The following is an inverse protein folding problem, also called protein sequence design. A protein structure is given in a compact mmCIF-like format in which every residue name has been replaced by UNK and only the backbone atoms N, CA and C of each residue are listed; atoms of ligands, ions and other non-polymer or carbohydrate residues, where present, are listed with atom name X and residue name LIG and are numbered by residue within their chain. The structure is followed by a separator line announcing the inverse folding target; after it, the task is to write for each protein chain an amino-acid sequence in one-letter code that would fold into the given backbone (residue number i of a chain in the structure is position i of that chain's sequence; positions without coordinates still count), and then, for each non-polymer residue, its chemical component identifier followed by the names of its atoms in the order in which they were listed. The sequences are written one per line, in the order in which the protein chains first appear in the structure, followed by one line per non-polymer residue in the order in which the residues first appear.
data_IF_580398433660
#
_entry.id   IF_580398433660
#
_cell.length_a   1.000
_cell.length_b   1.000
_cell.length_c   1.000
_cell.angle_alpha   90.00
_cell.angle_beta   90.00
_cell.angle_gamma   90.00
#
_symmetry.space_group_name_H-M   'P 1'
#
loop_
_entity.id
_entity.type
_entity.pdbx_description
1 polymer ?
#
# COMPACT_ATOMS: atom_id res chain seq x y z
N UNK A 1 6.90 17.64 6.60
CA UNK A 1 7.17 17.89 5.27
C UNK A 1 5.49 18.62 4.86
N UNK A 2 5.11 19.58 4.01
CA UNK A 2 3.49 19.92 3.40
C UNK A 2 3.53 19.16 2.44
N UNK A 3 2.98 18.02 2.68
CA UNK A 3 2.02 17.17 1.69
C UNK A 3 1.42 18.24 0.34
N UNK A 4 1.81 18.34 -1.06
CA UNK A 4 0.71 19.62 -1.61
C UNK A 4 -0.41 19.13 -1.46
N UNK A 5 -1.50 19.28 -1.35
CA UNK A 5 -2.63 19.54 -1.27
C UNK A 5 -3.34 19.74 -2.60
N UNK A 6 -4.38 19.19 -3.08
CA UNK A 6 -4.79 19.19 -4.54
C UNK A 6 -6.48 19.38 -4.29
N UNK A 7 -6.83 20.49 -5.12
CA UNK A 7 -8.82 20.23 -5.02
C UNK A 7 -9.06 19.09 -5.70
N UNK A 8 -9.99 18.79 -5.25
CA UNK A 8 -11.02 17.71 -5.93
C UNK A 8 -11.24 18.32 -7.34
N UNK A 9 -11.80 19.29 -7.35
CA UNK A 9 -12.37 20.04 -8.69
C UNK A 9 -11.40 19.47 -9.63
N UNK A 10 -9.94 19.57 -9.43
CA UNK A 10 -8.89 19.99 -10.75
C UNK A 10 -8.63 18.33 -10.82
N UNK A 11 -8.51 17.21 -10.04
CA UNK A 11 -8.47 15.78 -10.38
C UNK A 11 -8.99 15.22 -11.65
N UNK A 12 -8.41 14.34 -12.11
CA UNK A 12 -9.09 13.73 -13.63
C UNK A 12 -9.89 12.53 -12.70
N UNK A 13 -11.37 12.43 -13.35
CA UNK A 13 -12.25 11.48 -12.73
C UNK A 13 -11.85 10.08 -12.36
N UNK A 14 -10.75 9.58 -12.93
CA UNK A 14 -10.31 8.40 -12.53
C UNK A 14 -9.00 8.36 -11.19
N UNK A 15 -9.47 9.43 -10.56
CA UNK A 15 -7.98 9.00 -9.55
C UNK A 15 -8.76 8.67 -8.59
N UNK A 16 -7.92 7.83 -8.31
CA UNK A 16 -8.55 6.93 -6.99
C UNK A 16 -8.19 7.69 -5.81
N UNK A 17 -9.25 7.42 -4.72
CA UNK A 17 -8.90 8.38 -3.61
C UNK A 17 -9.29 7.31 -2.31
N UNK A 18 -8.73 7.90 -1.07
CA UNK A 18 -9.17 7.02 -0.07
C UNK A 18 -8.90 7.95 1.27
N UNK A 19 -9.45 7.51 2.06
CA UNK A 19 -9.67 8.09 3.67
C UNK A 19 -8.55 7.54 4.55
N UNK A 20 -7.81 8.35 4.64
CA UNK A 20 -6.94 7.46 5.46
C UNK A 20 -7.00 6.70 7.19
N UNK A 21 -6.84 4.97 6.94
CA UNK A 21 -7.49 4.36 8.07
C UNK A 21 -8.59 3.49 7.35
N UNK A 22 -9.23 3.81 6.60
CA UNK A 22 -10.68 3.57 6.22
C UNK A 22 -10.78 2.09 5.53
N UNK A 23 -9.61 1.71 4.56
CA UNK A 23 -9.03 0.56 3.66
C UNK A 23 -10.34 1.20 2.56
N UNK A 24 -11.42 1.68 2.49
CA UNK A 24 -12.37 2.17 1.36
C UNK A 24 -11.70 2.86 0.43
N UNK A 25 -11.85 2.73 -0.98
CA UNK A 25 -11.51 3.50 -2.08
C UNK A 25 -12.31 3.96 -3.04
N UNK A 26 -12.22 5.34 -3.60
CA UNK A 26 -13.63 5.74 -4.42
C UNK A 26 -13.25 6.60 -5.61
N UNK A 27 -13.50 6.38 -6.77
CA UNK A 27 -12.46 7.41 -7.63
C UNK A 27 -12.88 9.66 -6.94
N UNK A 28 -12.59 9.84 -7.84
CA UNK A 28 -12.72 11.35 -7.63
C UNK A 28 -13.73 11.63 -8.56
N UNK A 29 -14.08 11.15 -9.40
CA UNK A 29 -15.50 11.40 -10.38
C UNK A 29 -16.67 10.67 -9.57
N UNK A 30 -16.61 9.76 -8.46
CA UNK A 30 -17.47 9.15 -7.87
C UNK A 30 -17.75 9.85 -6.47
N UNK A 31 -16.79 10.68 -5.70
CA UNK A 31 -16.77 11.31 -4.72
C UNK A 31 -17.61 12.80 -5.01
N UNK A 32 -17.24 13.33 -6.50
CA UNK A 32 -17.95 14.42 -6.67
C UNK A 32 -19.39 14.15 -7.15
N UNK A 33 -19.47 13.23 -8.14
CA UNK A 33 -21.03 12.64 -7.92
C UNK A 33 -22.01 12.43 -6.37
N UNK A 34 -21.11 12.01 -5.82
CA UNK A 34 -22.13 11.46 -4.22
C UNK A 34 -21.95 13.02 -3.45
N UNK A 35 -21.13 13.32 -3.34
CA UNK A 35 -21.23 14.88 -3.06
C UNK A 35 -22.43 16.15 -3.61
N UNK A 36 -22.62 16.20 -4.83
CA UNK A 36 -23.53 16.80 -5.48
C UNK A 36 -24.94 16.04 -5.17
N UNK A 37 -25.27 14.91 -5.33
CA UNK A 37 -26.18 13.80 -4.95
C UNK A 37 -27.07 13.81 -3.68
N UNK A 38 -25.94 14.00 -2.84
CA UNK A 38 -26.32 13.65 -1.76
C UNK A 38 -26.86 14.57 -0.36
N UNK A 39 -25.29 15.62 -0.64
CA UNK A 39 -25.14 16.83 -0.04
C UNK A 39 -24.41 16.50 1.41
N UNK A 40 -24.03 14.70 1.20
CA UNK A 40 -23.17 14.28 2.32
C UNK A 40 -21.93 15.24 3.06
N UNK A 41 -22.09 16.09 3.97
CA UNK A 41 -21.34 16.80 4.79
C UNK A 41 -20.50 15.87 5.94
N UNK A 42 -20.73 14.74 5.96
CA UNK A 42 -19.74 13.59 6.58
C UNK A 42 -18.72 13.37 5.64
N UNK A 43 -18.85 13.21 4.39
CA UNK A 43 -18.07 13.01 3.55
C UNK A 43 -17.12 13.67 2.97
N UNK A 44 -17.65 15.27 3.28
CA UNK A 44 -16.84 16.15 2.93
C UNK A 44 -15.70 16.36 3.94
N UNK A 45 -15.72 16.29 4.86
CA UNK A 45 -15.28 16.38 6.18
C UNK A 45 -14.26 15.67 6.46
N UNK A 46 -13.92 14.57 5.81
CA UNK A 46 -13.31 13.14 6.00
C UNK A 46 -11.31 13.99 5.13
N UNK A 47 -10.66 13.07 5.96
CA UNK A 47 -9.57 13.36 5.28
C UNK A 47 -8.68 12.72 3.84
N UNK A 48 -9.26 13.00 3.06
CA UNK A 48 -8.97 12.67 1.92
C UNK A 48 -7.77 12.57 1.26
N UNK A 49 -7.05 11.18 1.02
CA UNK A 49 -5.96 12.08 0.06
C UNK A 49 -5.81 10.46 -1.17
N UNK A 50 -5.64 11.53 -2.22
CA UNK A 50 -5.28 10.42 -3.44
C UNK A 50 -4.26 8.76 -3.03
N UNK A 51 -4.14 8.02 -3.73
CA UNK A 51 -3.50 7.12 -3.02
C UNK A 51 -3.21 6.65 -4.96
N UNK A 52 -1.45 5.97 -4.37
CA UNK A 52 -1.11 5.02 -5.46
C UNK A 52 -1.19 3.42 -5.42
N UNK A 53 -1.76 2.62 -5.66
CA UNK A 53 -1.35 1.50 -6.03
C UNK A 53 -0.27 0.93 -5.98
N UNK A 54 -0.02 -0.32 -5.28
CA UNK A 54 1.39 -1.02 -5.29
C UNK A 54 1.31 -2.20 -5.38
N UNK A 55 2.41 -3.32 -5.55
CA UNK A 55 1.70 -4.83 -5.25
C UNK A 55 3.17 -5.15 -4.38
N UNK A 56 3.35 -5.57 -3.39
CA UNK A 56 4.17 -6.14 -2.90
C UNK A 56 4.55 -7.76 -3.53
N UNK A 57 5.84 -8.27 -3.35
CA UNK A 57 6.36 -9.29 -3.69
C UNK A 57 6.97 -9.85 -2.69
N UNK A 58 6.60 -11.57 -2.04
CA UNK A 58 7.78 -12.27 -1.53
C UNK A 58 8.79 -12.53 -2.34
N UNK A 59 9.87 -12.42 -1.25
CA UNK A 59 11.27 -12.96 -1.68
C UNK A 59 12.17 -13.83 -0.40
N UNK A 60 12.06 -14.96 -1.26
CA UNK A 60 12.74 -16.02 -0.26
C UNK A 60 14.28 -15.82 -0.06
N UNK A 61 14.66 -15.09 -0.57
CA UNK A 61 16.27 -14.19 -0.24
C UNK A 61 16.46 -13.03 0.88
N UNK A 62 15.32 -12.19 0.96
CA UNK A 62 15.27 -11.21 1.93
C UNK A 62 14.63 -11.95 3.12
N UNK A 63 13.70 -13.46 2.94
CA UNK A 63 13.14 -13.72 4.22
C UNK A 63 14.15 -14.79 5.08
N UNK A 64 14.95 -15.21 4.17
CA UNK A 64 16.44 -16.01 4.48
C UNK A 64 17.17 -15.59 5.11
N UNK A 65 17.64 -14.04 4.48
CA UNK A 65 18.46 -13.29 4.96
C UNK A 65 18.27 -12.46 6.38
N UNK A 66 16.47 -12.25 6.42
CA UNK A 66 16.00 -11.78 7.75
C UNK A 66 16.10 -12.96 8.72
N UNK A 67 15.95 -14.06 8.43
CA UNK A 67 16.42 -15.14 9.74
C UNK A 67 17.78 -15.30 10.20
N UNK A 68 18.58 -15.23 9.29
CA UNK A 68 19.90 -15.53 9.72
C UNK A 68 20.63 -14.32 10.31
N UNK A 69 20.09 -13.35 10.04
CA UNK A 69 20.45 -11.86 11.01
C UNK A 69 19.70 -11.88 12.04
N UNK A 70 18.17 -12.37 12.29
CA UNK A 70 17.62 -12.53 13.54
C UNK A 70 18.41 -13.79 14.42
N UNK A 71 18.92 -14.57 14.04
CA UNK A 71 19.47 -15.67 14.75
C UNK A 71 20.63 -15.19 15.10
N UNK A 72 21.60 -14.33 14.16
CA UNK A 72 23.35 -13.75 14.53
C UNK A 72 24.00 -13.59 15.81
N UNK A 73 22.61 -12.80 16.18
CA UNK A 73 23.04 -12.10 17.88
C UNK A 73 23.58 -13.33 19.14
N UNK A 74 22.59 -14.82 18.55
CA UNK A 74 23.06 -15.65 20.00
C UNK A 74 24.47 -16.79 19.56
N UNK A 75 24.90 -16.51 18.15
CA UNK A 75 26.30 -16.87 17.45
C UNK A 75 27.55 -16.82 17.28
N UNK A 76 28.31 -17.57 17.36
CA UNK A 76 29.54 -17.59 17.16
C UNK A 76 30.47 -16.23 15.99
N UNK A 77 31.25 -15.79 16.03
CA UNK A 77 31.90 -14.72 14.89
C UNK A 77 31.65 -15.40 13.62
N UNK A 78 31.79 -14.79 12.20
CA UNK A 78 31.26 -15.45 10.92
C UNK A 78 30.29 -16.61 10.97
N UNK A 79 29.46 -17.12 12.11
CA UNK A 79 28.38 -18.12 11.64
C UNK A 79 27.13 -17.86 10.42
N UNK A 80 27.08 -16.97 10.14
CA UNK A 80 25.89 -15.82 9.28
C UNK A 80 26.42 -16.52 7.72
N UNK A 81 27.32 -16.09 7.64
CA UNK A 81 28.16 -16.33 6.41
C UNK A 81 28.40 -17.87 5.72
N UNK A 82 28.58 -18.37 7.08
CA UNK A 82 28.81 -19.97 6.88
C UNK A 82 27.33 -20.84 6.83
N UNK A 83 26.48 -19.95 7.27
CA UNK A 83 25.19 -20.42 7.25
C UNK A 83 24.56 -19.97 5.53
N UNK A 84 24.98 -18.97 5.22
CA UNK A 84 24.77 -18.17 3.89
C UNK A 84 25.20 -19.67 2.74
N UNK A 85 26.23 -19.63 3.09
CA UNK A 85 27.55 -20.71 2.09
C UNK A 85 26.47 -22.22 2.06
N UNK A 86 25.75 -22.56 3.10
CA UNK A 86 25.24 -23.67 3.03
C UNK A 86 23.85 -23.80 1.98
N UNK A 87 23.12 -22.78 1.71
CA UNK A 87 22.21 -22.24 0.94
C UNK A 87 22.38 -21.62 -0.66
N UNK A 88 21.81 -23.16 -1.56
CA UNK A 88 22.28 -22.97 -2.96
C UNK A 88 20.83 -21.94 -3.68
N UNK A 89 21.05 -21.23 -5.13
CA UNK A 89 20.02 -21.13 -5.90
C UNK A 89 18.95 -22.07 -5.46
N UNK A 90 18.97 -23.38 -5.82
CA UNK A 90 17.94 -24.01 -5.83
C UNK A 90 17.56 -24.19 -4.69
N UNK A 91 17.76 -24.00 -3.17
CA UNK A 91 16.85 -23.70 -2.24
C UNK A 91 16.02 -22.80 -2.22
N UNK A 92 16.12 -21.46 -3.18
CA UNK A 92 15.89 -20.63 -2.75
C UNK A 92 14.58 -20.61 -3.91
N UNK A 93 14.84 -21.09 -5.08
CA UNK A 93 14.00 -21.04 -6.19
C UNK A 93 12.73 -22.21 -5.04
N UNK A 94 13.02 -23.03 -4.96
CA UNK A 94 12.11 -23.71 -4.28
C UNK A 94 10.50 -23.31 -2.68
N UNK A 95 11.66 -22.18 -2.30
CA UNK A 95 11.22 -21.63 -1.65
C UNK A 95 10.27 -20.37 -1.87
N UNK A 96 10.91 -19.94 -3.10
CA UNK A 96 9.97 -18.74 -3.50
C UNK A 96 8.80 -19.50 -4.37
N UNK A 97 8.50 -20.59 -5.25
CA UNK A 97 8.24 -21.38 -5.70
C UNK A 97 6.61 -21.42 -4.51
N UNK A 98 6.92 -21.56 -3.23
CA UNK A 98 6.40 -21.93 -2.43
C UNK A 98 5.70 -20.23 -1.81
N UNK A 99 5.79 -19.40 -1.51
CA UNK A 99 5.92 -18.46 -2.04
C UNK A 99 4.95 -17.61 -2.90
N UNK A 100 5.19 -17.76 -3.79
CA UNK A 100 4.58 -17.41 -5.45
C UNK A 100 3.05 -18.07 -5.11
N UNK A 101 2.87 -19.36 -4.71
CA UNK A 101 1.73 -19.98 -5.14
C UNK A 101 0.75 -19.42 -3.58
N UNK A 102 1.68 -19.30 -2.29
CA UNK A 102 0.50 -19.03 -1.17
C UNK A 102 0.57 -17.27 -1.83
N UNK A 103 0.98 -16.60 -1.92
CA UNK A 103 0.87 -15.34 -2.12
C UNK A 103 0.53 -15.07 -3.78
N UNK A 104 -0.25 -15.84 -4.55
CA UNK A 104 -0.52 -15.75 -5.78
C UNK A 104 -1.82 -14.74 -5.93
N UNK A 105 -2.64 -14.54 -4.74
CA UNK A 105 -3.94 -13.31 -4.98
C UNK A 105 -3.49 -11.91 -4.42
N UNK A 106 -4.82 -11.26 -4.42
CA UNK A 106 -3.89 -9.68 -3.96
C UNK A 106 -4.10 -9.45 -3.20
N UNK A 107 -4.96 -10.39 -2.22
CA UNK A 107 -5.64 -10.00 -0.68
C UNK A 107 -4.53 -9.31 0.65
N UNK A 108 -3.45 -9.89 0.32
CA UNK A 108 -1.70 -9.69 0.73
C UNK A 108 -0.56 -9.02 0.15
N UNK A 109 -1.17 -9.15 -0.92
CA UNK A 109 -0.34 -8.08 -2.37
C UNK A 109 -0.57 -6.94 -2.78
N UNK A 110 -1.43 -6.81 -2.82
CA UNK A 110 -2.19 -5.24 -3.26
C UNK A 110 -2.46 -4.77 -2.27
N UNK A 111 -2.16 -3.10 -1.98
CA UNK A 111 -1.82 -2.26 -1.12
C UNK A 111 -1.71 -0.91 -1.59
N UNK A 112 -1.83 0.40 -0.84
CA UNK A 112 -1.54 1.45 -1.73
C UNK A 112 -0.83 2.29 -0.43
N UNK A 113 0.18 3.24 -1.28
CA UNK A 113 0.57 4.54 -0.58
C UNK A 113 -0.19 5.75 -0.41
N UNK A 114 -0.53 6.52 0.72
CA UNK A 114 -0.89 7.97 0.57
C UNK A 114 -0.08 9.14 -0.31
N UNK A 115 -0.44 9.71 -1.11
CA UNK A 115 0.46 10.87 -1.99
C UNK A 115 0.12 12.22 -1.32
N UNK A 116 -1.07 12.77 -1.61
CA UNK A 116 -1.35 13.89 -1.81
C UNK A 116 -2.88 14.03 -0.82
N UNK A 117 -3.03 15.09 -0.19
CA UNK A 117 -4.39 15.07 0.45
C UNK A 117 -5.04 16.41 -0.38
N UNK A 118 -6.42 15.91 -0.55
CA UNK A 118 -7.59 16.23 -1.45
C UNK A 118 -8.36 17.26 -0.33
N UNK A 119 -8.64 18.63 -0.71
CA UNK A 119 -8.98 19.54 -0.25
C UNK A 119 -10.66 19.31 -1.24
N UNK A 120 -11.76 19.40 -0.40
CA UNK A 120 -13.14 19.55 -1.22
C UNK A 120 -13.27 20.92 -1.55
N UNK A 121 -13.59 21.31 -2.39
CA UNK A 121 -14.04 22.39 -3.30
C UNK A 121 -14.65 22.68 -3.94
N UNK A 122 -15.69 21.86 -4.07
CA UNK A 122 -17.15 21.02 -4.70
C UNK A 122 -18.18 22.29 -3.73
N UNK A 123 -18.93 22.67 -4.39
CA UNK A 123 -20.18 23.23 -3.80
C UNK A 123 -21.24 21.64 -3.53
N UNK A 124 -21.38 21.91 -1.93
CA UNK A 124 -22.58 20.88 -1.30
C UNK A 124 -23.87 21.20 -1.62
N UNK A 125 -24.40 20.48 -2.71
CA UNK A 125 -26.27 21.31 -3.07
C UNK A 125 -26.62 21.08 -1.43
N UNK A 126 -26.95 22.30 -0.66
CA UNK A 126 -27.63 22.12 0.56
C UNK A 126 -27.45 23.39 1.47
N UNK A 127 -27.55 24.25 0.48
CA UNK A 127 -27.76 26.06 0.60
C UNK A 127 -29.07 26.55 -0.46
#
# INVERSE_FOLDING_TARGET
MRKNSVLLSELPNETELSVEESGYTITAGELRRDLERDGDLDQANDNWCTIQRKRWKPSAERMVVAYIEQEYDEMYEDWDDRAMECLKDEHYQRIQEVLDEAFKGDSATEYWSYEKDVIIDTAIKGQ
#
